data_IF_603704320740
#
_entry.id   IF_603704320740
#
_cell.length_a   1.000
_cell.length_b   1.000
_cell.length_c   1.000
_cell.angle_alpha   90.00
_cell.angle_beta   90.00
_cell.angle_gamma   90.00
#
_symmetry.space_group_name_H-M   'P 1'
#
loop_
_entity.id
_entity.type
_entity.pdbx_description
1 polymer ?
#
# COMPACT_ATOMS: atom_id res chain seq x y z
N UNK A 1 -2.02 -2.32 13.56
CA UNK A 1 -2.53 -3.37 11.85
C UNK A 1 -1.43 -4.07 11.20
N UNK A 2 -0.18 -3.81 11.14
CA UNK A 2 0.59 -5.15 10.61
C UNK A 2 1.00 -6.09 10.93
N UNK A 3 0.69 -6.25 12.41
CA UNK A 3 0.80 -7.36 13.00
C UNK A 3 -0.36 -8.49 12.37
N UNK A 4 -1.49 -7.61 12.42
CA UNK A 4 -3.22 -8.25 12.36
C UNK A 4 -3.51 -9.09 11.22
N UNK A 5 -2.78 -8.10 10.04
CA UNK A 5 -2.71 -8.35 8.34
C UNK A 5 -1.61 -9.64 8.33
N UNK A 6 -1.22 -9.87 8.86
CA UNK A 6 0.45 -10.25 8.87
C UNK A 6 -0.46 -11.92 9.38
N UNK A 7 -1.19 -12.33 10.66
CA UNK A 7 -1.24 -13.23 11.25
C UNK A 7 -3.32 -13.53 10.97
N UNK A 8 -3.93 -12.00 9.85
CA UNK A 8 -4.68 -12.87 9.40
C UNK A 8 -4.06 -13.99 7.75
N UNK A 9 -2.96 -13.38 7.04
CA UNK A 9 -2.82 -14.14 6.09
C UNK A 9 -2.09 -15.50 6.84
N UNK A 10 -1.32 -15.28 7.25
CA UNK A 10 -0.91 -16.56 8.32
C UNK A 10 -2.19 -17.47 8.46
N UNK A 11 -3.30 -16.86 8.67
CA UNK A 11 -4.62 -18.39 8.95
C UNK A 11 -5.45 -18.29 7.48
N UNK A 12 -4.94 -17.68 6.89
CA UNK A 12 -5.56 -17.69 5.26
C UNK A 12 -5.34 -19.12 4.62
N UNK A 13 -3.31 -19.21 4.99
CA UNK A 13 -2.84 -20.42 4.39
C UNK A 13 -2.85 -21.40 5.09
N UNK A 14 -3.51 -21.42 6.62
CA UNK A 14 -3.33 -22.24 7.28
C UNK A 14 -5.05 -22.97 7.31
N UNK A 15 -6.01 -22.28 6.20
CA UNK A 15 -7.44 -22.64 6.21
C UNK A 15 -8.00 -22.45 7.05
N UNK A 16 -8.08 -21.34 8.27
CA UNK A 16 -8.76 -20.91 9.29
C UNK A 16 -9.41 -19.50 8.73
N UNK A 17 -10.36 -19.84 8.18
CA UNK A 17 -11.17 -18.64 7.43
C UNK A 17 -11.60 -17.67 8.45
N UNK A 18 -12.40 -17.76 9.48
CA UNK A 18 -12.75 -17.51 10.19
C UNK A 18 -12.00 -16.33 10.94
N UNK A 19 -10.88 -17.32 11.46
CA UNK A 19 -9.86 -16.17 12.24
C UNK A 19 -9.40 -15.27 10.91
N UNK A 20 -9.01 -15.68 9.92
CA UNK A 20 -8.36 -14.40 9.18
C UNK A 20 -9.14 -13.45 8.68
N UNK A 21 -10.78 -13.84 8.55
CA UNK A 21 -11.78 -12.85 8.59
C UNK A 21 -11.72 -12.04 9.52
N UNK A 22 -11.38 -12.47 10.71
CA UNK A 22 -11.97 -11.54 12.24
C UNK A 22 -10.24 -10.39 11.82
N UNK A 23 -9.28 -11.17 11.81
CA UNK A 23 -7.87 -10.79 12.08
C UNK A 23 -7.73 -9.54 10.75
N UNK A 24 -8.31 -9.84 9.91
CA UNK A 24 -7.65 -8.54 8.71
C UNK A 24 -9.15 -7.65 8.72
N UNK A 25 -10.45 -8.17 9.34
CA UNK A 25 -11.47 -6.75 9.94
C UNK A 25 -10.83 -6.07 10.70
N UNK A 26 -10.36 -6.60 11.56
CA UNK A 26 -10.13 -5.62 12.97
C UNK A 26 -8.41 -5.16 12.51
N UNK A 27 -7.98 -4.94 11.34
CA UNK A 27 -7.25 -4.38 10.77
C UNK A 27 -7.23 -3.42 10.10
N UNK A 28 -8.74 -3.61 8.93
CA UNK A 28 -9.26 -2.62 8.54
C UNK A 28 -9.49 -1.19 9.26
N UNK A 29 -10.49 -1.73 10.61
CA UNK A 29 -11.35 -1.30 11.27
C UNK A 29 -9.96 0.13 12.13
N UNK A 30 -8.99 -0.79 12.24
CA UNK A 30 -7.63 0.38 12.43
C UNK A 30 -7.10 1.32 12.05
N UNK A 31 -7.38 0.28 10.49
CA UNK A 31 -6.38 1.77 9.14
C UNK A 31 -7.32 1.26 8.38
N UNK A 32 -7.94 1.87 7.57
CA UNK A 32 -8.82 1.53 5.91
C UNK A 32 -7.79 0.53 5.17
N UNK A 33 -6.79 1.93 5.10
CA UNK A 33 -5.85 1.26 4.11
C UNK A 33 -5.51 -0.41 3.94
N UNK A 34 -6.06 -1.44 4.56
CA UNK A 34 -6.22 -2.83 4.63
C UNK A 34 -6.99 -3.25 3.71
N UNK A 35 -7.90 -2.31 3.15
CA UNK A 35 -8.92 -2.91 2.62
C UNK A 35 -8.69 -3.30 1.33
N UNK A 36 -7.65 -2.86 1.14
CA UNK A 36 -7.22 -3.39 -0.24
C UNK A 36 -6.92 -5.18 -0.54
N UNK A 37 -6.98 -5.55 0.36
CA UNK A 37 -6.88 -6.96 0.48
C UNK A 37 -8.42 -7.64 -0.06
N UNK A 38 -9.46 -6.64 0.02
CA UNK A 38 -10.75 -7.21 -0.06
C UNK A 38 -11.37 -7.68 -1.50
N UNK A 39 -10.41 -6.82 -2.19
CA UNK A 39 -11.13 -7.22 -3.76
C UNK A 39 -9.97 -8.15 -3.86
N UNK A 40 -8.63 -8.12 -3.90
CA UNK A 40 -7.93 -9.33 -4.04
C UNK A 40 -8.72 -11.23 -4.17
N UNK A 41 -9.21 -11.35 -2.58
CA UNK A 41 -9.45 -11.87 -1.96
C UNK A 41 -11.21 -12.29 -3.13
N UNK A 42 -11.77 -11.76 -3.11
CA UNK A 42 -13.02 -11.82 -4.35
C UNK A 42 -12.43 -12.03 -6.04
N UNK A 43 -11.69 -11.14 -5.96
CA UNK A 43 -11.19 -12.00 -7.40
C UNK A 43 -10.62 -13.13 -7.62
N UNK A 44 -9.75 -13.61 -6.60
CA UNK A 44 -9.05 -14.81 -6.35
C UNK A 44 -10.11 -16.00 -6.05
N UNK A 45 -11.07 -16.10 -5.98
CA UNK A 45 -11.66 -16.84 -5.47
C UNK A 45 -11.86 -17.54 -4.42
N UNK A 46 -10.93 -16.43 -3.11
CA UNK A 46 -11.54 -16.58 -1.53
C UNK A 46 -12.56 -15.95 -1.13
N UNK A 47 -13.80 -16.16 -1.81
CA UNK A 47 -15.22 -15.46 -1.36
C UNK A 47 -15.23 -15.55 0.06
N UNK A 48 -14.98 -16.75 0.53
CA UNK A 48 -15.51 -16.68 1.78
C UNK A 48 -14.84 -15.92 2.86
N UNK A 49 -13.00 -15.57 2.76
CA UNK A 49 -12.49 -14.70 3.72
C UNK A 49 -12.89 -13.28 3.48
N UNK A 50 -13.34 -12.81 1.94
CA UNK A 50 -13.82 -11.66 1.84
C UNK A 50 -15.50 -11.26 2.37
N UNK A 51 -16.28 -11.82 3.09
CA UNK A 51 -17.61 -11.91 3.37
C UNK A 51 -17.10 -12.11 4.98
N UNK A 52 -16.44 -12.91 5.46
CA UNK A 52 -15.94 -12.96 6.67
C UNK A 52 -15.48 -11.69 7.26
N UNK A 53 -14.68 -10.86 6.50
CA UNK A 53 -14.24 -9.84 6.46
C UNK A 53 -15.00 -8.85 6.67
N UNK A 54 -15.66 -8.42 5.91
CA UNK A 54 -17.26 -7.68 5.75
C UNK A 54 -18.07 -7.61 7.14
N UNK A 55 -18.32 -9.46 7.58
CA UNK A 55 -19.76 -9.66 8.83
C UNK A 55 -18.42 -9.03 9.60
N UNK A 56 -17.13 -9.26 10.29
CA UNK A 56 -16.63 -9.13 11.45
C UNK A 56 -16.42 -7.55 11.17
N UNK A 57 -16.11 -6.87 10.20
CA UNK A 57 -15.97 -5.51 10.31
C UNK A 57 -17.51 -4.51 10.85
N UNK A 58 -18.57 -5.56 10.13
CA UNK A 58 -19.96 -4.85 11.09
C UNK A 58 -20.13 -5.14 11.97
N UNK A 59 -19.56 -6.33 12.62
CA UNK A 59 -19.71 -6.57 14.44
C UNK A 59 -18.79 -5.60 14.97
N UNK A 60 -17.51 -5.51 14.67
CA UNK A 60 -16.39 -4.80 15.13
C UNK A 60 -17.30 -3.19 15.28
N UNK A 61 -18.01 -2.33 14.21
CA UNK A 61 -18.36 -1.15 14.27
C UNK A 61 -19.48 -1.24 15.40
N UNK A 62 -20.01 -2.04 15.40
CA UNK A 62 -21.72 -2.27 16.11
C UNK A 62 -20.89 -2.72 17.60
N UNK A 63 -19.80 -3.37 18.19
CA UNK A 63 -19.58 -3.43 19.16
C UNK A 63 -19.46 -2.24 20.13
N UNK A 64 -19.44 -0.77 20.11
CA UNK A 64 -19.93 0.15 20.80
C UNK A 64 -20.78 0.45 21.57
N UNK A 65 -22.10 -0.08 20.41
CA UNK A 65 -23.36 -0.01 20.72
C UNK A 65 -23.87 -1.16 22.02
N UNK A 66 -23.27 -1.54 22.49
CA UNK A 66 -23.76 -2.29 23.86
C UNK A 66 -23.34 -1.67 25.07
N UNK A 67 -22.21 -0.41 24.74
CA UNK A 67 -22.15 0.18 26.05
C UNK A 67 -22.81 1.74 25.27
N UNK A 68 -22.71 2.28 24.34
CA UNK A 68 -23.22 3.45 24.21
C UNK A 68 -25.03 3.66 23.49
N UNK A 69 -25.42 2.85 23.68
CA UNK A 69 -26.65 2.50 22.64
C UNK A 69 -25.94 2.16 21.46
N UNK A 70 -27.53 2.02 20.65
CA UNK A 70 -27.32 1.84 19.00
C UNK A 70 -27.53 3.42 18.13
N UNK A 71 -28.72 4.30 19.10
CA UNK A 71 -29.08 5.72 19.01
C UNK A 71 -27.06 6.58 18.44
N UNK A 72 -26.58 6.76 19.58
CA UNK A 72 -25.52 7.37 19.70
C UNK A 72 -24.47 6.70 18.74
N UNK A 73 -24.34 5.44 18.38
CA UNK A 73 -23.24 4.60 17.76
C UNK A 73 -23.53 4.34 16.38
N UNK A 74 -24.75 4.89 16.08
CA UNK A 74 -25.12 5.72 14.41
C UNK A 74 -25.18 7.16 14.56
N UNK A 75 -25.03 8.29 15.20
CA UNK A 75 -24.36 8.97 15.41
C UNK A 75 -22.97 9.21 15.11
N UNK A 76 -22.68 8.62 15.63
CA UNK A 76 -20.88 8.46 15.51
C UNK A 76 -20.23 7.82 14.05
N UNK A 77 -21.17 6.80 13.50
CA UNK A 77 -20.77 6.46 12.64
C UNK A 77 -21.15 7.64 10.93
N UNK A 78 -22.63 7.88 11.52
CA UNK A 78 -22.57 9.32 10.65
C UNK A 78 -21.92 10.54 10.66
N UNK A 79 -21.33 11.05 12.10
CA UNK A 79 -20.14 11.90 11.71
C UNK A 79 -18.49 11.72 11.34
N UNK A 80 -18.41 10.17 11.30
CA UNK A 80 -17.03 9.65 11.30
C UNK A 80 -16.68 10.01 9.59
N UNK A 81 -17.19 9.10 8.97
CA UNK A 81 -17.20 9.24 7.55
C UNK A 81 -16.61 11.11 6.72
N UNK A 82 -17.68 12.05 7.11
CA UNK A 82 -17.38 13.44 6.76
C UNK A 82 -16.05 13.76 7.91
N UNK A 83 -15.82 13.61 8.53
CA UNK A 83 -14.48 14.08 9.36
C UNK A 83 -13.74 13.57 9.22
N UNK A 84 -13.38 12.17 8.44
CA UNK A 84 -12.01 12.03 7.82
C UNK A 84 -12.05 12.52 6.60
N UNK A 85 -13.04 12.51 5.65
CA UNK A 85 -12.87 13.07 4.19
C UNK A 85 -12.22 14.45 4.29
N UNK A 86 -12.71 15.43 5.63
CA UNK A 86 -12.29 16.80 5.29
C UNK A 86 -10.95 17.25 5.60
N UNK A 87 -11.03 16.19 6.48
CA UNK A 87 -9.00 16.60 7.63
C UNK A 87 -8.35 15.51 6.79
N UNK A 88 -8.23 14.45 5.75
CA UNK A 88 -7.05 13.45 4.83
C UNK A 88 -7.38 13.94 3.72
N UNK A 89 -8.25 14.63 2.69
CA UNK A 89 -8.46 14.59 1.36
C UNK A 89 -8.97 16.51 1.12
N UNK A 90 -8.12 16.87 2.09
CA UNK A 90 -7.61 18.81 1.66
C UNK A 90 -6.70 18.79 0.78
N UNK A 91 -6.64 19.58 -0.09
CA UNK A 91 -5.66 20.32 -1.09
C UNK A 91 -4.21 20.20 -0.33
N UNK A 92 -4.06 21.18 0.69
CA UNK A 92 -2.78 21.05 1.55
C UNK A 92 -2.68 19.73 1.81
N UNK A 93 -3.09 18.70 2.81
CA UNK A 93 -2.62 17.29 2.52
C UNK A 93 -2.36 16.66 1.37
N UNK A 94 -2.67 16.65 0.13
CA UNK A 94 -2.46 16.08 -0.79
C UNK A 94 -0.90 17.15 -1.64
N UNK A 95 -1.09 18.27 -1.42
CA UNK A 95 0.73 18.43 -2.46
C UNK A 95 1.32 18.64 -0.72
N UNK A 96 1.39 18.59 0.29
CA UNK A 96 2.50 18.39 1.48
C UNK A 96 3.30 17.59 1.08
N UNK A 97 4.75 17.87 1.13
CA UNK A 97 6.06 17.38 0.65
C UNK A 97 5.99 15.77 1.76
N UNK A 98 5.65 15.85 3.07
CA UNK A 98 5.78 14.97 3.64
C UNK A 98 4.47 13.87 3.68
N UNK A 99 4.10 13.79 3.00
CA UNK A 99 2.79 13.14 2.01
C UNK A 99 3.66 12.27 0.90
N UNK A 100 3.89 11.12 1.34
CA UNK A 100 4.76 10.75 0.03
C UNK A 100 3.66 9.23 -1.05
N UNK A 101 2.51 9.50 -0.75
CA UNK A 101 1.52 8.72 -1.72
C UNK A 101 1.99 8.83 -2.87
N UNK A 102 1.14 7.95 -3.67
CA UNK A 102 1.30 7.78 -5.44
C UNK A 102 0.62 8.78 -5.75
N UNK A 103 -1.00 8.94 -5.30
CA UNK A 103 -1.61 10.69 -5.87
C UNK A 103 -0.54 11.78 -5.35
N UNK A 104 0.04 12.25 -4.08
CA UNK A 104 0.63 13.57 -3.84
C UNK A 104 1.91 13.56 -4.56
N UNK A 105 2.62 12.87 -4.92
CA UNK A 105 3.70 12.68 -6.18
C UNK A 105 3.34 12.58 -6.84
N UNK A 106 2.30 11.93 -7.87
CA UNK A 106 1.95 13.07 -9.07
C UNK A 106 1.38 14.31 -9.38
N UNK A 107 0.34 14.76 -8.41
CA UNK A 107 -0.06 15.94 -8.25
C UNK A 107 1.11 16.87 -8.01
N UNK A 108 2.29 17.03 -7.28
CA UNK A 108 3.38 17.72 -7.42
C UNK A 108 3.90 17.65 -8.80
N UNK A 109 4.62 16.66 -9.55
CA UNK A 109 5.20 16.68 -10.89
C UNK A 109 4.06 16.94 -11.54
N UNK A 110 2.77 16.55 -11.94
CA UNK A 110 1.99 16.91 -12.71
C UNK A 110 0.67 18.32 -12.81
N UNK A 111 1.27 18.92 -11.61
CA UNK A 111 0.06 20.27 -11.39
C UNK A 111 0.81 21.62 -11.12
N UNK A 112 -0.19 22.09 -11.86
CA UNK A 112 0.42 23.73 -11.90
C UNK A 112 0.05 24.47 -10.59
N UNK A 113 0.12 23.75 -9.92
CA UNK A 113 -1.14 24.17 -7.81
C UNK A 113 0.54 23.69 -6.83
N UNK A 114 0.94 23.29 -7.14
CA UNK A 114 1.80 22.71 -6.82
C UNK A 114 2.93 23.78 -6.18
N UNK A 115 3.61 23.79 -4.60
CA UNK A 115 4.01 25.17 -4.38
C UNK A 115 5.65 24.91 -4.70
N UNK A 116 6.36 23.85 -5.14
CA UNK A 116 7.59 23.14 -4.94
C UNK A 116 8.60 23.52 -6.22
N UNK A 117 7.73 23.74 -7.49
CA UNK A 117 8.59 24.21 -8.73
C UNK A 117 8.86 23.13 -8.77
N UNK A 118 8.21 22.01 -9.08
CA UNK A 118 8.77 20.85 -9.94
C UNK A 118 8.03 20.15 -10.59
N UNK A 119 6.37 21.05 -10.87
CA UNK A 119 6.00 20.76 -11.90
C UNK A 119 6.36 20.53 -13.26
N UNK A 120 6.41 19.68 -13.56
CA UNK A 120 7.04 19.17 -15.49
C UNK A 120 5.51 18.85 -16.37
N UNK A 121 4.47 19.34 -16.02
CA UNK A 121 3.22 19.38 -16.54
C UNK A 121 2.54 20.20 -15.90
N UNK A 122 1.41 21.29 -16.84
CA UNK A 122 0.59 22.37 -16.72
C UNK A 122 -0.97 21.84 -16.05
N UNK A 123 -1.05 20.25 -15.84
CA UNK A 123 -2.56 20.20 -15.06
C UNK A 123 -2.91 21.14 -13.76
N UNK A 124 -4.63 20.95 -14.09
CA UNK A 124 -5.18 21.25 -12.86
C UNK A 124 -5.56 20.38 -11.76
N UNK A 125 -5.40 20.28 -10.84
CA UNK A 125 -4.94 19.75 -9.59
C UNK A 125 -6.41 18.18 -9.33
N UNK A 126 -7.60 18.60 -10.65
CA UNK A 126 -8.53 17.55 -10.78
C UNK A 126 -7.85 16.31 -11.86
N UNK A 127 -7.51 17.25 -13.09
CA UNK A 127 -6.52 16.26 -13.89
C UNK A 127 -5.15 15.60 -13.17
N UNK A 128 -4.99 15.90 -12.39
CA UNK A 128 -3.60 15.68 -11.23
C UNK A 128 -4.01 13.60 -11.18
N UNK A 129 -4.71 14.38 -10.13
CA UNK A 129 -5.88 13.04 -9.37
C UNK A 129 -6.26 12.11 -10.26
N UNK A 130 -7.13 12.63 -11.55
CA UNK A 130 -6.92 11.55 -12.11
C UNK A 130 -5.84 10.56 -12.86
N UNK A 131 -4.90 11.41 -13.30
CA UNK A 131 -3.40 10.62 -13.20
C UNK A 131 -2.99 9.75 -12.60
N UNK A 132 -3.33 9.93 -11.14
CA UNK A 132 -2.53 9.07 -9.94
C UNK A 132 -3.95 7.98 -9.89
N UNK A 133 -5.40 8.36 -10.11
CA UNK A 133 -6.21 7.15 -10.23
C UNK A 133 -5.63 6.41 -11.00
N UNK A 134 -5.48 6.76 -12.47
CA UNK A 134 -5.49 5.89 -13.94
C UNK A 134 -4.33 4.81 -13.12
N UNK A 135 -3.00 5.50 -12.64
CA UNK A 135 -2.19 4.58 -12.15
C UNK A 135 -2.40 3.65 -11.24
N UNK A 136 -2.94 4.08 -10.15
CA UNK A 136 -3.51 3.05 -8.88
C UNK A 136 -4.17 2.26 -9.44
N UNK A 137 -5.03 2.54 -10.41
CA UNK A 137 -5.92 1.78 -11.25
C UNK A 137 -5.75 0.80 -11.98
N UNK A 138 -4.19 0.91 -13.08
CA UNK A 138 -3.60 0.06 -13.94
C UNK A 138 -2.44 -0.95 -12.87
N UNK A 139 -1.62 -0.51 -11.97
CA UNK A 139 -1.38 -1.10 -10.78
C UNK A 139 -2.27 -2.25 -10.20
N UNK A 140 -3.08 -1.92 -9.72
CA UNK A 140 -4.06 -2.56 -9.13
C UNK A 140 -4.32 -3.83 -9.52
N UNK A 141 -5.19 -3.21 -10.82
CA UNK A 141 -5.38 -4.38 -11.95
C UNK A 141 -4.63 -5.11 -12.22
N UNK A 142 -3.24 -5.32 -12.37
CA UNK A 142 -2.02 -5.76 -12.56
C UNK A 142 -1.85 -6.85 -11.53
N UNK A 143 -2.09 -6.69 -10.67
CA UNK A 143 -2.10 -7.52 -8.85
C UNK A 143 -3.32 -8.50 -8.85
N UNK A 144 -4.55 -7.93 -9.13
CA UNK A 144 -5.62 -8.52 -9.20
C UNK A 144 -5.70 -9.52 -10.30
N UNK A 145 -6.16 -8.99 -11.38
CA UNK A 145 -5.82 -9.93 -12.85
C UNK A 145 -4.92 -11.08 -13.33
N UNK A 146 -3.30 -10.17 -13.53
CA UNK A 146 -2.61 -10.75 -14.01
C UNK A 146 -2.13 -12.36 -12.70
N UNK A 147 -2.49 -13.73 -13.49
CA UNK A 147 -1.78 -14.85 -12.44
C UNK A 147 -0.44 -14.01 -12.47
N UNK A 148 0.74 -14.61 -11.49
CA UNK A 148 1.84 -14.99 -11.70
C UNK A 148 2.09 -16.70 -11.92
N UNK A 149 3.38 -16.56 -12.79
CA UNK A 149 3.59 -18.23 -13.56
C UNK A 149 4.81 -19.10 -12.58
N UNK A 150 5.27 -18.73 -11.38
CA UNK A 150 5.82 -19.44 -10.29
C UNK A 150 5.14 -19.48 -9.15
N UNK A 151 6.01 -20.25 -7.96
CA UNK A 151 5.79 -20.45 -6.97
C UNK A 151 5.49 -19.27 -5.99
N UNK A 152 6.29 -17.98 -6.33
CA UNK A 152 6.59 -16.70 -5.51
C UNK A 152 5.46 -15.93 -5.57
N UNK A 153 4.10 -16.38 -6.15
CA UNK A 153 3.49 -15.71 -7.40
C UNK A 153 2.39 -14.97 -6.16
N UNK A 154 1.76 -15.74 -5.58
CA UNK A 154 0.68 -15.68 -4.70
C UNK A 154 0.98 -14.72 -3.33
N UNK A 155 2.70 -14.67 -2.89
CA UNK A 155 3.41 -14.08 -1.94
C UNK A 155 4.03 -13.13 -2.38
N UNK A 156 3.98 -12.35 -3.53
CA UNK A 156 4.61 -11.51 -4.38
C UNK A 156 3.01 -10.80 -4.27
N UNK A 157 1.98 -11.46 -4.86
CA UNK A 157 0.21 -10.70 -4.69
C UNK A 157 0.60 -9.70 -3.08
N UNK A 158 0.78 -10.83 -2.19
CA UNK A 158 0.15 -9.73 -0.61
C UNK A 158 0.91 -8.71 -0.29
N UNK A 159 2.78 -9.08 -1.27
CA UNK A 159 3.49 -8.06 -1.08
C UNK A 159 3.38 -6.87 -1.50
N UNK A 160 2.78 -7.00 -2.98
CA UNK A 160 2.22 -6.10 -3.81
C UNK A 160 1.14 -4.94 -2.93
N UNK A 161 0.22 -5.89 -2.53
CA UNK A 161 -0.64 -5.32 -1.96
C UNK A 161 -0.83 -4.37 -0.65
N UNK A 162 0.79 -4.95 -0.06
CA UNK A 162 1.16 -3.89 1.14
C UNK A 162 1.80 -2.55 0.42
N UNK A 163 2.71 -3.09 -0.39
CA UNK A 163 3.00 -1.62 -1.08
C UNK A 163 1.93 -0.69 -1.26
N UNK A 164 1.09 -1.19 -1.89
CA UNK A 164 -0.46 -0.51 -2.12
C UNK A 164 -0.85 0.39 -0.40
N UNK A 165 -0.82 0.03 -0.16
CA UNK A 165 -1.49 0.14 1.65
C UNK A 165 -0.44 1.44 2.03
N UNK A 166 0.82 1.83 1.14
CA UNK A 166 1.27 2.93 1.56
C UNK A 166 1.13 3.89 0.46
N UNK A 167 1.32 3.28 -0.84
CA UNK A 167 1.09 4.37 -2.33
C UNK A 167 -0.31 4.52 -2.11
N UNK A 168 -1.47 4.16 -1.52
CA UNK A 168 -2.67 4.47 -2.03
C UNK A 168 -3.21 4.93 -0.53
N UNK A 169 -2.52 5.20 -0.11
CA UNK A 169 -3.25 5.78 1.31
C UNK A 169 -2.88 7.33 0.73
N UNK A 170 -4.13 8.56 1.26
CA UNK A 170 -4.32 9.67 0.58
C UNK A 170 -3.22 10.34 1.65
N UNK A 171 -2.94 10.18 2.77
CA UNK A 171 -1.81 10.56 3.59
C UNK A 171 -1.13 9.51 4.17
N UNK A 172 0.49 9.36 3.05
CA UNK A 172 1.04 8.48 3.03
C UNK A 172 2.69 8.80 3.87
N UNK A 173 2.63 9.30 5.04
CA UNK A 173 4.11 9.77 5.49
C UNK A 173 5.12 8.69 5.87
N UNK A 174 6.34 8.97 6.21
CA UNK A 174 7.24 7.81 5.79
C UNK A 174 7.16 6.50 7.02
N UNK A 175 6.32 6.81 8.14
CA UNK A 175 6.00 5.68 8.59
C UNK A 175 4.84 4.78 8.04
N UNK A 176 4.22 4.38 7.01
CA UNK A 176 3.63 4.36 5.82
C UNK A 176 4.41 3.18 5.28
N UNK A 177 5.42 3.89 4.88
CA UNK A 177 6.43 2.88 4.03
C UNK A 177 7.21 1.58 5.03
N UNK A 178 6.87 1.29 6.39
CA UNK A 178 7.10 0.29 6.81
C UNK A 178 6.18 -1.06 6.39
N UNK A 179 5.34 -1.03 5.28
CA UNK A 179 4.55 -1.98 4.73
C UNK A 179 5.76 -2.24 3.40
N UNK A 180 6.88 -1.99 2.97
CA UNK A 180 7.77 -2.39 2.05
C UNK A 180 8.34 -3.63 2.61
N UNK A 181 8.37 -3.68 4.10
CA UNK A 181 9.03 -4.79 4.98
C UNK A 181 9.02 -6.13 4.40
N UNK A 182 7.47 -6.65 4.37
CA UNK A 182 7.48 -7.98 3.83
C UNK A 182 7.90 -8.49 1.80
N UNK A 183 8.08 -6.79 1.42
CA UNK A 183 8.27 -6.96 -0.21
C UNK A 183 10.00 -7.08 -0.10
N UNK A 184 10.71 -6.68 0.63
CA UNK A 184 11.97 -6.70 0.56
C UNK A 184 12.34 -8.01 1.24
N UNK A 185 12.02 -8.48 2.02
CA UNK A 185 11.92 -9.68 2.73
C UNK A 185 11.69 -11.38 1.69
N UNK A 186 10.93 -11.09 1.08
CA UNK A 186 10.88 -11.81 -0.22
C UNK A 186 11.30 -11.84 -1.50
N UNK A 187 11.79 -10.38 -2.06
CA UNK A 187 12.79 -10.17 -2.89
C UNK A 187 14.47 -10.90 -2.13
N UNK A 188 14.61 -10.45 -0.85
CA UNK A 188 16.25 -10.83 -0.63
C UNK A 188 16.04 -12.63 -0.60
N UNK A 189 15.23 -13.08 0.08
CA UNK A 189 15.02 -14.51 0.15
C UNK A 189 14.89 -15.04 -1.27
N UNK A 190 14.45 -14.80 -2.62
CA UNK A 190 14.54 -14.72 -3.63
C UNK A 190 15.96 -14.84 -3.80
N UNK A 191 16.55 -13.91 -4.00
CA UNK A 191 17.97 -13.34 -4.65
C UNK A 191 18.66 -14.20 -3.55
N UNK A 192 18.71 -14.98 -2.19
CA UNK A 192 19.59 -15.79 -1.95
C UNK A 192 19.62 -17.17 -2.59
N UNK A 193 18.47 -17.10 -3.01
CA UNK A 193 18.07 -18.45 -3.27
C UNK A 193 18.70 -18.77 -4.71
N UNK A 194 18.49 -17.44 -5.35
CA UNK A 194 19.11 -17.24 -7.08
C UNK A 194 20.49 -17.24 -6.75
N UNK A 195 21.19 -17.28 -5.61
CA UNK A 195 23.06 -16.40 -5.45
C UNK A 195 23.01 -15.42 -6.21
N UNK A 196 22.53 -14.50 -6.00
CA UNK A 196 22.64 -13.12 -6.39
C UNK A 196 22.55 -13.10 -7.92
N UNK A 197 22.15 -13.99 -8.86
CA UNK A 197 22.52 -13.93 -10.14
C UNK A 197 21.26 -12.77 -10.70
N UNK A 198 20.43 -13.08 -10.42
CA UNK A 198 18.79 -11.76 -10.77
C UNK A 198 19.51 -10.51 -10.61
N UNK A 199 20.87 -10.32 -11.46
CA UNK A 199 20.82 -8.37 -11.58
C UNK A 199 19.71 -7.25 -11.75
N UNK A 200 18.99 -7.54 -12.45
CA UNK A 200 18.11 -6.77 -12.45
C UNK A 200 16.86 -6.75 -11.11
N UNK A 201 16.55 -7.93 -10.68
CA UNK A 201 15.66 -7.48 -9.29
C UNK A 201 17.14 -7.31 -8.01
N UNK A 202 18.63 -7.25 -8.20
CA UNK A 202 19.18 -6.96 -7.50
C UNK A 202 18.85 -5.24 -7.50
N UNK A 203 19.52 -4.71 -8.57
CA UNK A 203 19.59 -3.55 -8.89
C UNK A 203 17.84 -2.88 -8.12
N UNK A 204 16.98 -3.12 -9.10
CA UNK A 204 15.79 -2.60 -8.37
C UNK A 204 15.63 -2.42 -6.86
N UNK A 205 15.63 -3.73 -6.44
CA UNK A 205 15.78 -4.26 -4.65
C UNK A 205 17.12 -2.80 -4.08
N UNK A 206 18.00 -3.06 -4.41
CA UNK A 206 19.09 -1.78 -3.71
C UNK A 206 18.86 -0.37 -4.55
N UNK A 207 18.06 0.11 -5.26
CA UNK A 207 17.99 1.64 -6.07
C UNK A 207 16.90 1.71 -5.17
N UNK A 208 15.79 0.69 -4.15
CA UNK A 208 14.61 1.20 -3.91
C UNK A 208 14.79 1.34 -2.28
N UNK A 209 15.90 0.66 -1.99
CA UNK A 209 16.23 0.70 -0.73
C UNK A 209 17.32 2.08 -0.71
N UNK A 210 17.84 2.00 -1.33
CA UNK A 210 18.71 3.34 -1.49
C UNK A 210 18.00 4.45 -1.42
N UNK A 211 16.93 4.52 -2.24
CA UNK A 211 16.04 5.47 -1.90
C UNK A 211 14.91 5.88 -0.83
N UNK A 212 14.50 4.66 0.05
CA UNK A 212 14.08 4.93 1.12
C UNK A 212 14.63 4.54 2.71
N UNK A 213 16.04 4.87 2.10
CA UNK A 213 16.82 4.47 3.45
C UNK A 213 17.23 6.01 3.82
N UNK A 214 18.83 6.34 2.69
CA UNK A 214 19.34 7.01 2.59
C UNK A 214 18.89 8.44 2.65
N UNK A 215 17.85 8.53 2.60
CA UNK A 215 16.97 10.35 2.96
C UNK A 215 16.54 10.16 3.82
N UNK A 216 16.60 9.74 4.78
CA UNK A 216 15.95 9.95 6.61
C UNK A 216 17.23 10.72 7.26
N UNK A 217 16.09 11.61 7.66
CA UNK A 217 16.93 12.60 8.63
C UNK A 217 18.07 12.46 9.36
N UNK A 218 18.27 11.18 10.03
CA UNK A 218 19.44 10.71 11.03
C UNK A 218 20.50 10.37 10.20
N UNK A 219 20.19 10.11 8.76
CA UNK A 219 22.00 10.18 7.82
C UNK A 219 21.69 11.34 6.72
N UNK A 220 20.84 12.17 6.46
CA UNK A 220 21.48 13.29 5.78
C UNK A 220 20.85 14.52 6.18
N UNK A 221 20.19 14.85 7.36
CA UNK A 221 19.80 15.67 8.10
C UNK A 221 18.39 16.39 7.56
N UNK A 222 17.75 17.39 8.52
CA UNK A 222 16.14 17.81 7.99
C UNK A 222 15.85 18.47 6.71
N UNK A 223 17.27 19.16 6.63
CA UNK A 223 16.87 20.26 5.15
C UNK A 223 17.19 19.05 3.51
N UNK A 224 18.32 18.40 4.20
CA UNK A 224 18.35 17.45 2.27
C UNK A 224 17.22 16.40 3.03
N UNK A 225 16.22 15.87 3.83
CA UNK A 225 15.06 15.03 3.75
C UNK A 225 14.01 15.83 3.07
N UNK A 226 14.03 16.68 3.57
CA UNK A 226 12.70 17.84 3.05
C UNK A 226 12.67 17.83 1.16
N UNK A 227 14.16 17.94 0.64
CA UNK A 227 14.17 18.01 -0.44
C UNK A 227 13.69 17.55 -1.24
N UNK A 228 14.54 16.20 -0.21
CA UNK A 228 14.34 14.68 -1.44
C UNK A 228 13.02 13.84 -0.81
N UNK A 229 12.06 14.33 -0.09
CA UNK A 229 10.87 14.09 -0.03
C UNK A 229 9.80 15.43 -0.87
N UNK A 230 10.15 15.79 -1.32
CA UNK A 230 9.86 17.08 -2.41
C UNK A 230 9.61 16.45 -3.67
N UNK A 231 10.85 15.65 -3.99
CA UNK A 231 11.00 14.78 -4.93
C UNK A 231 10.33 13.80 -5.45
N UNK A 232 9.59 12.78 -4.06
CA UNK A 232 8.89 11.97 -3.64
C UNK A 232 9.98 10.08 -3.91
N UNK A 233 11.20 10.54 -3.68
CA UNK A 233 12.00 10.04 -3.20
C UNK A 233 11.75 8.44 -2.54
N UNK A 234 10.68 8.51 -1.48
CA UNK A 234 10.46 7.26 -0.88
C UNK A 234 9.14 6.54 -1.65
N UNK A 235 8.34 7.64 -2.58
CA UNK A 235 7.50 6.99 -3.36
C UNK A 235 8.14 5.82 -4.32
N UNK A 236 9.07 6.73 -5.24
CA UNK A 236 9.94 6.00 -6.50
C UNK A 236 10.35 4.72 -5.40
N UNK A 237 10.78 4.53 -3.76
CA UNK A 237 11.35 3.45 -3.19
C UNK A 237 10.02 2.76 -3.42
N UNK A 238 8.96 2.56 -3.04
CA UNK A 238 7.84 1.88 -3.14
C UNK A 238 7.72 1.39 -4.97
N UNK A 239 7.61 2.11 -6.17
CA UNK A 239 7.69 1.76 -6.91
C UNK A 239 8.27 0.92 -7.68
N UNK A 240 9.82 1.00 -6.99
CA UNK A 240 11.02 0.27 -7.55
C UNK A 240 11.06 -1.16 -6.99
N UNK A 241 10.89 -1.41 -5.28
CA UNK A 241 9.91 -2.59 -4.85
C UNK A 241 8.78 -3.66 -5.74
N UNK A 242 7.99 -2.43 -5.71
CA UNK A 242 6.93 -3.33 -6.67
C UNK A 242 7.25 -3.52 -8.59
N UNK A 243 8.26 -2.75 -8.79
CA UNK A 243 8.94 -3.56 -10.24
C UNK A 243 9.74 -4.49 -9.87
N UNK A 244 10.46 -4.83 -9.04
CA UNK A 244 11.13 -6.25 -8.34
C UNK A 244 9.79 -7.44 -8.17
N UNK A 245 9.20 -6.55 -7.88
CA UNK A 245 8.28 -7.72 -7.07
C UNK A 245 6.85 -8.82 -8.66
N UNK A 246 7.03 -7.05 -9.48
CA UNK A 246 5.91 -7.64 -10.73
C UNK A 246 6.76 -8.32 -11.54
N UNK A 247 8.38 -8.22 -11.89
CA UNK A 247 8.89 -9.17 -12.37
C UNK A 247 9.38 -10.80 -11.69
N UNK A 248 9.73 -10.73 -10.38
CA UNK A 248 9.55 -11.77 -9.53
C UNK A 248 8.05 -12.52 -9.56
N UNK A 249 7.01 -11.93 -10.14
CA UNK A 249 5.63 -12.43 -9.88
C UNK A 249 6.27 -13.47 -11.30
N UNK A 250 6.04 -12.82 -12.53
CA UNK A 250 5.81 -13.39 -14.14
C UNK A 250 6.66 -13.70 -14.26
N UNK A 251 8.16 -13.82 -13.73
CA UNK A 251 9.43 -14.59 -14.05
C UNK A 251 8.89 -15.93 -14.37
N UNK A 252 9.47 -16.23 -15.63
CA UNK A 252 9.02 -17.82 -16.04
C UNK A 252 9.85 -19.04 -14.76
N UNK A 253 9.26 -19.90 -14.89
CA UNK A 253 10.07 -21.11 -13.77
C UNK A 253 11.44 -21.52 -14.50
N UNK A 254 12.26 -20.89 -14.06
CA UNK A 254 13.92 -21.54 -14.02
C UNK A 254 13.63 -22.76 -13.81
N UNK A 255 13.78 -23.77 -14.23
CA UNK A 255 14.04 -25.19 -13.82
C UNK A 255 15.44 -24.79 -13.17
N UNK A 256 15.38 -25.59 -11.79
CA UNK A 256 16.49 -25.32 -11.24
C UNK A 256 17.39 -26.37 -11.86
N UNK A 257 18.45 -25.66 -12.08
CA UNK A 257 19.93 -27.02 -12.78
C UNK A 257 20.99 -26.15 -11.55
#
# INVERSE_FOLDING_TARGET
MFFLIIAGLYCVEKKREAAAGALIALSVMIKYTSAVFLPYFTVRRRRSIAILVLIFAVLFCLLPAIHVGLDRETQYLKKWLPFISETSLDRGSWFDYKNQSLFSMVLRFTTKDSPYNIAIMPLSFAQGLGVGLFFAVIIYGLILFKKGNNKYADMADYCLLFICMALFNPNAWMTNFTFLIPGYMLVIYYLMKARFKDIPILILCVLSFALGSWGSESVVGEALEDILEKFSTITFSGLLLMAALFRLKWKKRVEAS
#
